data_IF_625125896480
#
_entry.id   IF_625125896480
#
_cell.length_a   1.000
_cell.length_b   1.000
_cell.length_c   1.000
_cell.angle_alpha   90.00
_cell.angle_beta   90.00
_cell.angle_gamma   90.00
#
_symmetry.space_group_name_H-M   'P 1'
#
loop_
_entity.id
_entity.type
_entity.pdbx_description
1 polymer ?
#
# COMPACT_ATOMS: atom_id res chain seq x y z
N UNK A 1 10.55 42.64 -48.47
CA UNK A 1 11.16 42.06 -46.88
C UNK A 1 10.18 41.72 -45.83
N UNK A 2 9.13 42.44 -45.68
CA UNK A 2 8.28 41.95 -44.14
C UNK A 2 7.96 40.13 -44.56
N UNK A 3 7.85 39.70 -45.86
CA UNK A 3 7.00 38.31 -45.63
C UNK A 3 8.31 37.42 -45.15
N UNK A 4 9.86 37.93 -45.16
CA UNK A 4 10.65 36.75 -44.83
C UNK A 4 10.98 37.24 -43.27
N UNK A 5 10.72 37.71 -42.40
CA UNK A 5 11.05 37.80 -40.95
C UNK A 5 10.06 37.31 -40.50
N UNK A 6 8.31 37.20 -41.05
CA UNK A 6 7.47 36.27 -40.44
C UNK A 6 7.73 34.56 -40.44
N UNK A 7 8.11 34.06 -41.26
CA UNK A 7 8.37 32.40 -41.53
C UNK A 7 9.21 32.49 -40.08
N UNK A 8 10.54 32.95 -39.27
CA UNK A 8 11.10 32.18 -38.44
C UNK A 8 10.51 32.29 -36.88
N UNK A 9 9.56 34.03 -36.89
CA UNK A 9 8.59 33.94 -35.83
C UNK A 9 8.04 32.57 -35.47
N UNK A 10 6.82 32.10 -36.57
CA UNK A 10 5.82 31.58 -36.67
C UNK A 10 6.23 30.28 -36.37
N UNK A 11 7.27 29.74 -37.06
CA UNK A 11 8.42 28.77 -36.43
C UNK A 11 8.53 28.26 -34.98
N UNK A 12 9.40 29.54 -34.69
CA UNK A 12 9.51 29.60 -33.39
C UNK A 12 8.54 29.40 -32.22
N UNK A 13 7.30 30.13 -32.37
CA UNK A 13 6.33 30.02 -32.15
C UNK A 13 5.54 28.39 -32.21
N UNK A 14 5.37 28.15 -32.71
CA UNK A 14 5.31 26.61 -33.27
C UNK A 14 5.73 25.48 -32.80
N UNK A 15 7.29 25.83 -32.41
CA UNK A 15 8.24 24.91 -31.58
C UNK A 15 8.02 25.20 -29.98
N UNK A 16 7.89 26.30 -29.32
CA UNK A 16 7.12 26.36 -27.83
C UNK A 16 5.44 26.05 -28.10
N UNK A 17 4.84 25.86 -28.64
CA UNK A 17 3.74 25.56 -29.16
C UNK A 17 3.77 23.80 -28.80
N UNK A 18 4.79 23.72 -29.46
CA UNK A 18 4.82 22.02 -29.42
C UNK A 18 5.54 21.29 -28.49
N UNK A 19 6.39 22.32 -28.23
CA UNK A 19 7.41 21.88 -26.92
C UNK A 19 6.03 22.36 -25.07
N UNK A 20 5.61 23.07 -25.27
CA UNK A 20 5.04 23.32 -23.89
C UNK A 20 3.51 22.53 -24.27
N UNK A 21 2.63 22.46 -25.47
CA UNK A 21 1.24 21.85 -25.23
C UNK A 21 1.53 20.21 -25.60
N UNK A 22 1.97 19.78 -26.63
CA UNK A 22 2.31 18.45 -26.82
C UNK A 22 2.46 17.74 -25.43
N UNK A 23 3.24 17.51 -24.66
CA UNK A 23 3.05 16.82 -23.78
C UNK A 23 1.76 16.63 -22.91
N UNK A 24 1.18 17.98 -23.04
CA UNK A 24 -0.43 17.97 -21.88
C UNK A 24 -1.42 17.30 -22.82
N UNK A 25 -0.97 16.78 -24.13
CA UNK A 25 -1.62 16.45 -25.39
C UNK A 25 -1.43 14.55 -25.11
N UNK A 26 -0.30 14.80 -24.62
CA UNK A 26 -0.26 12.84 -24.21
C UNK A 26 -0.20 12.29 -22.84
N UNK A 27 -1.30 13.02 -22.67
CA UNK A 27 -1.62 12.32 -20.96
C UNK A 27 -3.19 12.13 -21.32
N UNK A 28 -3.02 10.87 -21.37
CA UNK A 28 -4.28 9.80 -20.81
C UNK A 28 -5.39 10.87 -20.77
N UNK A 29 -6.62 10.61 -21.99
CA UNK A 29 -7.95 11.25 -21.09
C UNK A 29 -8.23 11.24 -19.42
N UNK A 30 -8.41 9.56 -18.90
CA UNK A 30 -8.80 9.28 -17.95
C UNK A 30 -7.40 10.17 -16.91
N UNK A 31 -6.65 9.98 -17.29
CA UNK A 31 -5.86 10.43 -16.33
C UNK A 31 -5.95 12.37 -15.87
N UNK A 32 -6.17 12.78 -16.54
CA UNK A 32 -5.79 14.65 -16.46
C UNK A 32 -7.34 14.52 -15.95
N UNK A 33 -8.45 13.73 -15.79
CA UNK A 33 -10.18 14.00 -15.02
C UNK A 33 -8.91 13.54 -13.29
N UNK A 34 -8.01 12.23 -13.44
CA UNK A 34 -8.01 12.09 -11.72
C UNK A 34 -6.85 13.14 -11.88
N UNK A 35 -5.87 13.53 -12.15
CA UNK A 35 -5.32 14.83 -12.21
C UNK A 35 -6.33 15.99 -11.45
N UNK A 36 -7.67 16.46 -12.31
CA UNK A 36 -8.08 16.99 -11.95
C UNK A 36 -8.83 17.16 -10.69
N UNK A 37 -9.22 15.58 -10.52
CA UNK A 37 -9.89 15.89 -9.01
C UNK A 37 -8.76 15.56 -7.90
N UNK A 38 -7.59 15.16 -8.14
CA UNK A 38 -6.47 15.53 -7.27
C UNK A 38 -6.14 16.95 -6.71
N UNK A 39 -6.28 17.73 -7.85
CA UNK A 39 -6.19 19.54 -7.90
C UNK A 39 -7.16 19.93 -6.95
N UNK A 40 -8.66 19.83 -7.25
CA UNK A 40 -9.39 19.93 -6.43
C UNK A 40 -9.40 19.66 -5.05
N UNK A 41 -9.66 18.21 -4.61
CA UNK A 41 -9.35 17.99 -3.50
C UNK A 41 -8.32 18.30 -2.62
N UNK A 42 -6.90 18.86 -2.81
CA UNK A 42 -5.92 19.24 -2.70
C UNK A 42 -6.26 20.74 -2.09
N UNK A 43 -7.37 21.57 -2.77
CA UNK A 43 -7.96 22.82 -2.64
C UNK A 43 -9.03 22.86 -1.44
N UNK A 44 -9.75 21.59 -1.33
CA UNK A 44 -10.83 21.08 -0.10
C UNK A 44 -12.01 21.13 -0.56
N UNK A 45 -11.84 21.28 -2.07
CA UNK A 45 -13.34 21.21 -2.65
C UNK A 45 -13.72 19.83 -3.41
N UNK A 46 -14.06 19.13 -2.39
CA UNK A 46 -14.57 17.27 -2.18
C UNK A 46 -15.48 17.34 -3.30
N UNK A 47 -16.81 17.91 -3.49
CA UNK A 47 -17.98 17.54 -3.65
C UNK A 47 -17.51 17.99 -5.73
N UNK A 48 -16.46 18.70 -6.14
CA UNK A 48 -16.28 18.98 -7.62
C UNK A 48 -15.31 17.69 -7.84
N UNK A 49 -14.13 17.19 -6.94
CA UNK A 49 -13.42 15.80 -7.18
C UNK A 49 -14.04 14.49 -7.22
N UNK A 50 -15.41 14.42 -6.64
CA UNK A 50 -15.96 13.54 -6.60
C UNK A 50 -16.64 13.55 -8.20
N UNK A 51 -17.13 14.18 -8.22
CA UNK A 51 -17.64 14.52 -9.25
C UNK A 51 -17.32 14.24 -10.50
N UNK A 52 -16.08 14.46 -10.43
CA UNK A 52 -14.76 14.38 -11.88
C UNK A 52 -14.15 12.59 -11.98
N UNK A 53 -14.38 11.95 -10.61
CA UNK A 53 -13.91 10.74 -10.80
C UNK A 53 -14.93 10.12 -10.75
N UNK A 54 -16.27 10.57 -10.73
CA UNK A 54 -18.16 9.69 -11.31
C UNK A 54 -17.59 9.65 -12.71
N UNK A 55 -17.27 10.94 -13.08
CA UNK A 55 -17.19 11.34 -14.45
C UNK A 55 -16.49 10.15 -15.02
N UNK A 56 -15.00 9.89 -14.65
CA UNK A 56 -14.04 8.96 -14.76
C UNK A 56 -14.21 7.82 -15.21
N UNK A 57 -14.77 6.80 -13.76
CA UNK A 57 -15.95 5.47 -13.83
C UNK A 57 -16.82 5.38 -14.75
N UNK A 58 -17.31 6.51 -15.02
CA UNK A 58 -18.50 6.39 -16.04
C UNK A 58 -18.11 6.62 -17.43
N UNK A 59 -16.68 7.16 -17.82
CA UNK A 59 -16.47 7.40 -18.83
C UNK A 59 -15.10 6.22 -19.36
N UNK A 60 -14.65 5.38 -18.52
CA UNK A 60 -13.49 4.98 -18.38
C UNK A 60 -13.67 3.84 -17.43
N UNK A 61 -14.31 2.84 -17.71
CA UNK A 61 -14.60 1.62 -16.37
C UNK A 61 -14.03 0.27 -16.68
N UNK A 62 -13.08 0.61 -17.48
CA UNK A 62 -11.77 -0.57 -18.13
C UNK A 62 -10.62 0.04 -17.68
N UNK A 63 -10.42 1.14 -16.91
CA UNK A 63 -9.27 1.84 -16.57
C UNK A 63 -8.94 1.28 -15.36
N UNK A 64 -8.30 -0.10 -14.86
CA UNK A 64 -8.17 -0.07 -13.82
C UNK A 64 -7.43 1.32 -12.34
N UNK A 65 -7.04 2.03 -12.84
CA UNK A 65 -6.23 3.13 -12.22
C UNK A 65 -7.11 4.14 -11.91
N UNK A 66 -8.37 4.48 -12.23
CA UNK A 66 -9.46 5.13 -12.15
C UNK A 66 -10.15 4.24 -10.55
N UNK A 67 -10.39 3.46 -10.52
CA UNK A 67 -11.00 2.19 -9.53
C UNK A 67 -9.76 2.56 -7.93
N UNK A 68 -8.51 2.65 -8.57
CA UNK A 68 -7.55 2.77 -7.52
C UNK A 68 -7.13 3.99 -6.98
N UNK A 69 -7.58 5.19 -7.78
CA UNK A 69 -6.93 5.99 -7.65
C UNK A 69 -8.64 7.04 -6.86
N UNK A 70 -9.75 6.27 -7.04
CA UNK A 70 -11.20 6.66 -6.02
C UNK A 70 -10.70 6.00 -4.54
N UNK A 71 -10.07 4.19 -4.60
CA UNK A 71 -9.95 4.22 -3.16
C UNK A 71 -8.97 4.48 -2.61
N UNK A 72 -8.02 4.73 -3.21
CA UNK A 72 -6.82 5.76 -2.10
C UNK A 72 -6.66 6.90 -1.62
N UNK A 73 -7.16 7.87 -2.55
CA UNK A 73 -7.56 9.07 -2.53
C UNK A 73 -8.51 9.44 -1.92
N UNK A 74 -9.84 9.19 -2.29
CA UNK A 74 -11.10 9.41 -2.18
C UNK A 74 -12.21 8.75 -0.91
N UNK A 75 -11.73 8.57 0.27
CA UNK A 75 -13.21 9.47 0.85
C UNK A 75 -12.60 9.68 2.60
N UNK A 76 -13.65 10.44 3.24
CA UNK A 76 -13.18 10.39 4.71
C UNK A 76 -12.96 8.80 5.54
N UNK A 77 -12.47 8.68 6.55
CA UNK A 77 -12.20 7.35 6.81
C UNK A 77 -13.43 6.91 7.14
N UNK A 78 -14.86 7.48 7.20
CA UNK A 78 -15.97 7.03 7.64
C UNK A 78 -16.76 6.42 6.47
N UNK A 79 -16.11 6.14 5.08
CA UNK A 79 -16.92 5.84 4.12
C UNK A 79 -15.85 4.99 2.92
N UNK A 80 -15.28 3.72 4.06
CA UNK A 80 -14.42 2.84 3.77
C UNK A 80 -15.42 1.45 2.85
N UNK A 81 -16.46 1.24 2.96
CA UNK A 81 -17.21 0.59 2.89
C UNK A 81 -17.68 0.64 1.51
N UNK A 82 -18.17 2.20 0.96
CA UNK A 82 -18.38 2.29 -0.31
C UNK A 82 -16.96 2.26 -1.31
N UNK A 83 -15.89 2.51 -1.00
CA UNK A 83 -14.33 2.65 -1.53
C UNK A 83 -14.34 1.46 -1.55
N UNK A 84 -14.64 0.47 -1.12
CA UNK A 84 -14.14 -0.89 -0.89
C UNK A 84 -15.50 -1.59 -2.18
N UNK A 85 -16.59 -1.00 -2.26
CA UNK A 85 -17.67 -1.72 -3.04
C UNK A 85 -16.75 -1.18 -4.40
N UNK A 86 -16.44 0.00 -4.60
CA UNK A 86 -16.13 0.36 -6.23
C UNK A 86 -14.69 -0.15 -6.23
N UNK A 87 -13.61 -0.49 -5.32
CA UNK A 87 -12.69 -1.23 -5.98
C UNK A 87 -13.11 -2.80 -6.36
N UNK A 88 -13.77 -3.11 -5.75
CA UNK A 88 -14.48 -4.63 -5.93
C UNK A 88 -15.36 -4.65 -7.27
N UNK A 89 -15.99 -3.53 -7.54
CA UNK A 89 -16.90 -3.30 -8.74
C UNK A 89 -15.25 -3.14 -10.23
N UNK A 90 -14.42 -2.59 -9.79
CA UNK A 90 -13.28 -2.76 -10.83
C UNK A 90 -12.36 -3.60 -10.71
N UNK A 91 -12.20 -4.39 -10.07
CA UNK A 91 -11.63 -5.75 -10.27
C UNK A 91 -12.41 -6.59 -10.99
N UNK A 92 -13.69 -7.07 -10.38
CA UNK A 92 -14.51 -7.84 -11.29
C UNK A 92 -14.89 -6.84 -13.39
N UNK A 93 -14.41 -5.97 -13.21
CA UNK A 93 -14.56 -5.49 -14.49
C UNK A 93 -13.72 -5.57 -15.31
N UNK A 94 -12.11 -5.68 -14.30
CA UNK A 94 -10.90 -5.51 -15.07
C UNK A 94 -9.93 -6.95 -15.01
N UNK A 95 -10.13 -7.43 -13.91
CA UNK A 95 -9.54 -8.44 -13.38
C UNK A 95 -7.89 -8.03 -13.23
N UNK A 96 -7.96 -6.87 -12.77
CA UNK A 96 -6.82 -6.45 -12.48
C UNK A 96 -6.06 -6.37 -11.22
N UNK A 97 -4.66 -7.46 -11.03
CA UNK A 97 -3.54 -7.83 -10.28
C UNK A 97 -3.76 -6.50 -9.18
N UNK A 98 -3.63 -5.33 -9.42
CA UNK A 98 -3.13 -4.09 -8.29
C UNK A 98 -4.45 -4.43 -7.28
N UNK A 99 -5.61 -4.09 -8.29
CA UNK A 99 -6.83 -4.11 -7.60
C UNK A 99 -7.42 -5.30 -6.92
N UNK A 100 -6.97 -6.28 -7.12
CA UNK A 100 -7.23 -7.75 -6.57
C UNK A 100 -6.21 -7.55 -5.26
N UNK A 101 -5.00 -7.13 -5.46
CA UNK A 101 -4.06 -7.11 -4.58
C UNK A 101 -4.45 -5.78 -3.71
N UNK A 102 -5.16 -5.09 -3.75
CA UNK A 102 -5.50 -3.80 -2.47
C UNK A 102 -6.88 -4.56 -2.01
N UNK A 103 -7.64 -5.20 -2.73
CA UNK A 103 -8.61 -5.89 -1.85
C UNK A 103 -8.35 -6.93 -0.89
N UNK A 104 -7.30 -7.75 -1.31
CA UNK A 104 -6.50 -8.64 -0.49
C UNK A 104 -6.21 -8.20 0.78
N UNK A 105 -5.42 -7.22 1.09
CA UNK A 105 -4.71 -6.22 1.75
C UNK A 105 -6.09 -5.84 2.56
N UNK A 106 -6.98 -5.42 2.46
CA UNK A 106 -8.61 -4.63 2.82
C UNK A 106 -8.65 -5.76 3.60
N UNK A 107 -9.25 -7.01 3.00
CA UNK A 107 -9.22 -7.98 3.52
C UNK A 107 -8.98 -8.27 4.76
N UNK A 108 -7.64 -8.49 4.86
CA UNK A 108 -6.76 -9.07 5.78
C UNK A 108 -6.81 -8.01 6.78
N UNK A 109 -6.17 -6.93 6.32
CA UNK A 109 -6.88 -5.51 7.78
C UNK A 109 -8.00 -5.47 8.60
N UNK A 110 -9.57 -6.08 8.09
CA UNK A 110 -10.18 -6.22 8.57
C UNK A 110 -10.75 -7.39 8.99
N UNK A 111 -9.85 -8.56 8.88
CA UNK A 111 -9.75 -9.75 9.24
C UNK A 111 -11.00 -10.50 8.48
N UNK A 112 -10.96 -10.99 7.46
CA UNK A 112 -11.92 -11.60 6.43
C UNK A 112 -10.54 -12.22 5.83
N UNK A 113 -10.29 -13.54 6.58
CA UNK A 113 -9.13 -13.79 6.09
C UNK A 113 -9.08 -14.75 4.93
N UNK A 114 -9.83 -15.42 5.16
CA UNK A 114 -9.86 -16.15 4.08
C UNK A 114 -10.30 -15.75 2.79
N UNK A 115 -11.09 -14.91 2.43
CA UNK A 115 -10.91 -14.01 1.28
C UNK A 115 -9.52 -13.30 0.67
N UNK A 116 -9.11 -12.73 1.99
CA UNK A 116 -7.84 -12.64 1.97
C UNK A 116 -6.78 -13.47 1.27
N UNK A 117 -6.53 -14.27 1.74
CA UNK A 117 -6.00 -15.90 1.41
C UNK A 117 -6.20 -15.97 0.19
N UNK A 118 -7.61 -16.13 -0.78
CA UNK A 118 -7.92 -16.25 -1.76
C UNK A 118 -7.42 -15.40 -2.80
N UNK A 119 -6.86 -14.11 -2.12
CA UNK A 119 -6.87 -13.12 -3.63
C UNK A 119 -5.05 -13.09 -3.47
N UNK A 120 -4.29 -13.10 -2.23
CA UNK A 120 -3.33 -13.15 -2.07
C UNK A 120 -2.26 -14.18 -2.53
N UNK A 121 -2.40 -15.36 -2.05
CA UNK A 121 -1.69 -16.21 -3.00
C UNK A 121 -2.25 -16.76 -4.66
N UNK A 122 -2.57 -15.76 -4.76
CA UNK A 122 -2.85 -15.85 -6.49
C UNK A 122 -0.95 -15.42 -7.04
N UNK A 123 -0.95 -16.14 -8.15
CA UNK A 123 0.54 -15.81 -8.93
C UNK A 123 0.75 -14.35 -8.85
N UNK A 124 -0.14 -13.77 -9.63
CA UNK A 124 0.27 -12.51 -9.73
C UNK A 124 -0.22 -11.33 -8.60
N UNK A 125 -0.31 -11.66 -7.59
CA UNK A 125 -0.55 -10.74 -6.37
C UNK A 125 0.75 -11.42 -5.70
N UNK A 126 1.15 -12.31 -5.75
CA UNK A 126 2.59 -12.47 -5.44
C UNK A 126 3.57 -12.06 -5.85
N UNK A 127 3.70 -12.59 -7.38
CA UNK A 127 4.73 -11.08 -7.85
C UNK A 127 4.34 -9.71 -7.93
N UNK A 128 3.45 -9.67 -7.86
CA UNK A 128 3.65 -7.62 -7.46
C UNK A 128 3.69 -7.40 -5.82
N UNK A 129 3.93 -8.48 -5.16
CA UNK A 129 3.91 -7.96 -3.54
C UNK A 129 5.77 -8.09 -3.72
N UNK A 130 6.65 -9.10 -4.89
CA UNK A 130 7.63 -9.04 -4.62
C UNK A 130 8.07 -7.71 -5.31
N UNK A 131 7.88 -7.31 -6.33
CA UNK A 131 8.17 -6.14 -7.35
C UNK A 131 7.99 -5.13 -6.31
N UNK A 132 7.32 -4.82 -5.36
CA UNK A 132 6.56 -4.02 -4.36
C UNK A 132 6.97 -4.08 -2.90
N UNK A 133 7.97 -5.26 -2.40
CA UNK A 133 8.21 -5.00 -1.31
C UNK A 133 7.48 -5.39 0.15
N UNK A 134 6.12 -5.71 -0.69
CA UNK A 134 5.30 -6.14 0.45
C UNK A 134 5.27 -7.51 1.06
N UNK A 135 4.95 -7.86 2.48
CA UNK A 135 4.96 -8.84 3.08
C UNK A 135 3.60 -9.31 3.73
N UNK A 136 2.87 -9.17 3.15
CA UNK A 136 1.21 -9.31 3.25
C UNK A 136 1.24 -10.79 3.58
N UNK A 137 1.69 -12.10 2.62
CA UNK A 137 1.44 -13.49 2.99
C UNK A 137 1.86 -13.58 4.47
N UNK A 138 3.08 -13.03 4.95
CA UNK A 138 3.53 -13.74 6.51
C UNK A 138 2.51 -13.36 7.39
N UNK A 139 1.94 -12.36 6.94
CA UNK A 139 1.24 -11.24 7.86
C UNK A 139 -0.16 -12.32 7.89
N UNK A 140 -0.77 -12.19 6.53
CA UNK A 140 -1.73 -13.48 6.78
C UNK A 140 -1.89 -14.73 7.33
N UNK A 141 -0.71 -15.36 7.04
CA UNK A 141 -0.34 -16.75 7.76
C UNK A 141 -0.26 -16.62 9.00
N UNK A 142 0.24 -15.79 9.78
CA UNK A 142 0.66 -15.41 11.24
C UNK A 142 -0.89 -15.04 11.71
N UNK A 143 -1.65 -14.61 10.93
CA UNK A 143 -3.18 -13.96 11.54
C UNK A 143 -4.05 -15.14 11.89
N UNK A 144 -4.03 -16.20 10.25
CA UNK A 144 -4.42 -17.50 10.29
C UNK A 144 -4.23 -18.39 11.84
N UNK A 145 -2.91 -18.16 12.12
CA UNK A 145 -2.77 -18.78 13.38
C UNK A 145 -1.55 -19.89 12.86
N UNK A 146 -1.16 -20.36 11.69
CA UNK A 146 -0.46 -20.86 10.54
C UNK A 146 1.34 -20.37 10.86
N UNK A 147 1.68 -20.44 12.38
CA UNK A 147 2.92 -19.33 12.30
C UNK A 147 4.23 -20.45 11.52
N UNK A 148 4.08 -21.94 11.20
CA UNK A 148 5.38 -22.25 10.22
C UNK A 148 4.90 -21.89 9.43
N UNK A 149 3.66 -21.70 8.78
CA UNK A 149 3.54 -21.03 6.56
C UNK A 149 4.13 -19.80 6.89
N UNK A 150 3.69 -18.88 8.07
CA UNK A 150 3.84 -17.44 8.01
C UNK A 150 5.64 -17.43 7.98
N UNK A 151 6.60 -18.10 8.66
CA UNK A 151 8.18 -18.26 8.28
C UNK A 151 8.36 -18.25 7.42
N UNK A 152 8.01 -19.49 6.76
CA UNK A 152 8.15 -19.91 5.43
C UNK A 152 7.76 -18.81 4.32
N UNK A 153 7.21 -18.44 4.36
CA UNK A 153 6.42 -17.50 3.23
C UNK A 153 7.41 -16.37 3.29
N UNK A 154 7.83 -16.21 5.09
CA UNK A 154 8.83 -14.51 5.27
C UNK A 154 10.31 -15.00 4.27
N UNK A 155 10.50 -16.37 5.16
CA UNK A 155 11.78 -16.24 4.20
C UNK A 155 11.88 -16.47 2.70
N UNK A 156 10.74 -17.14 2.38
CA UNK A 156 10.88 -17.53 0.91
C UNK A 156 10.65 -16.10 -0.09
N UNK A 157 10.07 -15.09 0.79
CA UNK A 157 9.92 -13.73 -0.13
C UNK A 157 11.57 -12.89 -0.06
N UNK A 158 11.98 -12.91 1.13
CA UNK A 158 13.43 -12.63 1.24
C UNK A 158 14.53 -12.85 0.10
N UNK A 159 14.43 -14.60 0.31
CA UNK A 159 15.01 -15.24 -0.40
C UNK A 159 14.75 -14.75 -2.20
N UNK A 160 13.29 -14.74 -2.21
CA UNK A 160 13.84 -14.51 -3.83
C UNK A 160 14.04 -12.81 -3.96
N UNK A 161 13.60 -11.92 -2.92
CA UNK A 161 14.22 -10.24 -3.14
C UNK A 161 15.49 -10.35 -3.71
N UNK A 162 16.64 -11.07 -3.13
CA UNK A 162 17.67 -11.21 -2.36
C UNK A 162 18.35 -12.19 -3.18
N UNK A 163 17.90 -13.06 -3.91
CA UNK A 163 18.55 -14.47 -4.88
C UNK A 163 19.42 -13.99 -5.69
N UNK A 164 19.60 -12.53 -6.31
CA UNK A 164 20.18 -12.36 -7.48
C UNK A 164 21.75 -11.74 -6.65
N UNK A 165 21.71 -11.69 -5.54
CA UNK A 165 22.97 -11.27 -4.74
C UNK A 165 24.14 -12.58 -4.19
N UNK A 166 23.08 -13.78 -3.90
CA UNK A 166 23.69 -14.55 -3.12
C UNK A 166 23.87 -14.84 -2.16
N UNK A 167 23.06 -13.79 -0.80
CA UNK A 167 23.33 -13.37 0.48
C UNK A 167 23.18 -14.73 1.19
N UNK A 168 23.50 -14.24 2.48
CA UNK A 168 23.06 -15.16 3.39
C UNK A 168 21.94 -14.26 4.13
N UNK A 169 20.82 -15.15 4.54
CA UNK A 169 19.64 -14.97 5.26
C UNK A 169 19.85 -13.69 6.69
N UNK A 170 21.13 -14.38 7.26
CA UNK A 170 22.01 -13.46 7.99
C UNK A 170 21.75 -11.78 7.88
N UNK A 171 22.46 -11.38 6.50
CA UNK A 171 22.68 -10.48 6.27
C UNK A 171 21.27 -9.56 5.43
N UNK A 172 20.36 -10.68 5.17
CA UNK A 172 19.20 -9.83 4.79
C UNK A 172 18.30 -8.91 6.05
N UNK A 173 18.52 -9.50 7.13
CA UNK A 173 17.93 -9.13 8.57
C UNK A 173 18.54 -7.71 8.52
N UNK A 174 19.92 -7.32 8.21
CA UNK A 174 20.13 -6.14 8.27
C UNK A 174 20.08 -5.41 7.25
N UNK A 175 19.25 -5.23 6.45
CA UNK A 175 18.49 -4.54 5.22
C UNK A 175 16.95 -4.73 5.36
N UNK A 176 16.12 -5.19 6.76
CA UNK A 176 14.67 -5.18 6.35
C UNK A 176 14.37 -3.94 7.09
N UNK A 177 13.29 -3.59 6.71
CA UNK A 177 12.05 -2.71 7.41
C UNK A 177 12.02 -3.13 9.29
N UNK A 178 12.04 -1.99 9.93
CA UNK A 178 11.10 -2.25 11.61
C UNK A 178 9.78 -3.13 11.37
N UNK A 179 9.15 -2.87 10.65
CA UNK A 179 8.16 -3.96 10.23
C UNK A 179 8.41 -5.08 10.26
N UNK A 180 9.24 -5.53 9.23
CA UNK A 180 9.41 -6.80 8.73
C UNK A 180 10.35 -7.45 10.02
N UNK A 181 11.21 -7.21 10.73
CA UNK A 181 11.76 -7.78 11.72
C UNK A 181 11.04 -7.91 12.45
N UNK A 182 10.05 -6.72 13.50
CA UNK A 182 8.64 -7.14 14.10
C UNK A 182 7.98 -8.71 13.80
N UNK A 183 7.75 -8.32 12.58
CA UNK A 183 7.15 -9.27 12.04
C UNK A 183 7.70 -10.94 11.96
N UNK A 184 8.86 -10.95 11.52
CA UNK A 184 9.44 -12.32 12.18
C UNK A 184 9.47 -12.89 13.36
N UNK A 185 10.42 -11.29 14.50
CA UNK A 185 10.30 -11.57 15.34
C UNK A 185 9.12 -12.15 16.68
N UNK A 186 7.75 -11.69 15.91
CA UNK A 186 6.32 -11.71 16.38
C UNK A 186 6.08 -13.58 16.34
N UNK A 187 6.35 -13.74 14.89
CA UNK A 187 6.03 -14.89 14.23
C UNK A 187 7.19 -16.11 15.26
N UNK A 188 8.34 -16.01 15.10
CA UNK A 188 9.55 -16.59 15.79
C UNK A 188 8.86 -16.81 17.23
N UNK A 189 8.34 -15.53 18.16
CA UNK A 189 8.06 -15.96 19.69
C UNK A 189 6.93 -16.67 19.74
N UNK A 190 6.34 -16.70 18.96
CA UNK A 190 4.99 -17.09 18.85
C UNK A 190 4.47 -18.63 18.68
N UNK A 191 5.72 -19.53 17.62
CA UNK A 191 5.96 -20.27 17.41
C UNK A 191 7.30 -21.22 18.75
N UNK A 192 7.35 -20.60 19.22
CA UNK A 192 8.53 -20.46 20.85
C UNK A 192 9.75 -21.00 20.04
N UNK A 193 10.41 -20.31 18.99
CA UNK A 193 11.34 -20.55 18.58
C UNK A 193 12.37 -19.00 18.68
N UNK A 194 13.76 -18.92 18.67
CA UNK A 194 14.64 -17.87 19.07
C UNK A 194 13.99 -16.31 18.28
N UNK A 195 13.24 -15.60 18.83
CA UNK A 195 13.53 -14.00 18.07
C UNK A 195 14.29 -13.36 18.72
N UNK A 196 15.00 -13.36 19.74
CA UNK A 196 15.83 -12.65 20.69
C UNK A 196 17.31 -12.29 19.15
N UNK A 197 17.58 -13.36 18.66
CA UNK A 197 18.53 -13.11 17.32
C UNK A 197 18.22 -11.92 16.53
N UNK A 198 16.87 -12.44 16.04
CA UNK A 198 16.15 -10.93 15.26
C UNK A 198 15.97 -9.49 15.74
N UNK A 199 15.79 -9.29 17.34
CA UNK A 199 15.77 -8.32 17.82
C UNK A 199 16.77 -7.43 18.16
N UNK A 200 17.89 -8.11 18.23
CA UNK A 200 19.48 -7.32 18.20
C UNK A 200 19.99 -7.03 16.71
N UNK A 201 18.86 -7.09 15.76
CA UNK A 201 19.52 -6.00 14.62
C UNK A 201 18.74 -4.86 14.57
N UNK A 202 19.47 -3.77 14.66
CA UNK A 202 18.89 -2.42 14.34
C UNK A 202 17.70 -2.57 13.36
N UNK A 203 16.51 -1.58 13.50
CA UNK A 203 15.92 -1.34 12.38
C UNK A 203 16.24 -0.19 11.47
N UNK A 204 16.48 -0.20 10.03
CA UNK A 204 16.60 0.80 9.25
C UNK A 204 15.64 1.45 8.81
N UNK A 205 15.44 3.26 9.31
CA UNK A 205 14.19 4.12 8.93
C UNK A 205 14.41 3.77 7.06
N UNK A 206 15.70 4.24 6.90
CA UNK A 206 16.07 4.60 5.28
C UNK A 206 17.32 3.88 5.08
N UNK A 207 17.46 3.96 3.71
CA UNK A 207 19.07 3.35 3.12
C UNK A 207 20.10 4.40 3.79
N UNK A 208 20.02 5.66 4.35
CA UNK A 208 20.62 6.29 4.81
C UNK A 208 20.71 7.00 6.66
N UNK A 209 19.17 6.13 7.31
CA UNK A 209 19.57 6.55 8.96
C UNK A 209 18.88 5.20 9.48
N UNK A 210 19.45 4.63 10.87
CA UNK A 210 18.89 3.70 11.35
C UNK A 210 18.50 4.40 12.02
N UNK A 211 16.81 3.71 12.80
CA UNK A 211 16.32 4.42 13.88
C UNK A 211 16.40 3.19 15.03
N UNK A 212 16.23 3.58 16.06
CA UNK A 212 16.81 3.10 17.53
C UNK A 212 15.36 1.97 17.71
N UNK A 213 15.07 1.00 17.98
CA UNK A 213 14.08 0.14 18.94
C UNK A 213 13.03 1.31 19.74
N UNK A 214 13.78 2.24 20.60
CA UNK A 214 13.14 3.32 21.16
C UNK A 214 12.06 4.24 20.44
N UNK A 215 12.79 4.78 19.66
CA UNK A 215 12.66 5.82 18.21
C UNK A 215 10.72 4.84 17.61
N UNK A 216 11.06 3.24 17.21
CA UNK A 216 10.32 2.71 16.45
C UNK A 216 9.15 2.38 17.76
N UNK A 217 9.24 2.05 18.82
CA UNK A 217 8.05 1.95 20.11
C UNK A 217 7.26 3.52 20.32
N UNK A 218 8.39 4.70 20.32
CA UNK A 218 7.23 5.72 20.70
C UNK A 218 6.72 5.88 19.46
N UNK A 219 6.58 5.56 17.91
CA UNK A 219 6.17 5.54 16.86
C UNK A 219 4.73 4.65 16.91
N UNK A 220 5.03 3.98 17.13
CA UNK A 220 3.60 2.66 17.59
C UNK A 220 3.39 3.10 18.47
N UNK A 221 3.58 3.65 19.66
CA UNK A 221 2.60 4.08 20.70
C UNK A 221 1.80 5.71 20.00
N UNK A 222 2.12 6.36 19.73
CA UNK A 222 1.57 7.35 18.81
C UNK A 222 0.78 7.45 18.24
N UNK A 223 0.90 6.23 16.69
CA UNK A 223 -0.32 5.68 15.96
C UNK A 223 -1.02 4.91 17.42
N UNK A 224 -1.05 4.53 18.11
CA UNK A 224 -2.14 3.25 18.48
C UNK A 224 -2.79 4.95 19.08
N UNK A 225 -2.42 5.81 19.94
CA UNK A 225 -2.98 6.68 20.61
C UNK A 225 -4.34 7.45 19.70
N UNK A 226 -3.66 7.85 18.36
CA UNK A 226 -4.30 8.23 17.08
C UNK A 226 -5.02 7.47 16.81
N UNK A 227 -5.21 6.05 17.02
CA UNK A 227 -6.32 5.33 16.52
C UNK A 227 -7.71 5.81 16.92
N UNK A 228 -8.50 6.38 16.19
CA UNK A 228 -9.96 7.01 16.03
C UNK A 228 -10.51 5.66 15.84
N UNK A 229 -11.33 5.08 16.63
CA UNK A 229 -12.57 4.08 16.43
C UNK A 229 -12.93 4.22 15.04
N UNK A 230 -12.87 3.31 14.08
CA UNK A 230 -13.73 3.40 12.73
C UNK A 230 -15.31 3.13 13.06
N UNK A 231 -16.29 3.68 12.52
CA UNK A 231 -17.81 3.77 12.80
C UNK A 231 -17.80 2.57 12.09
N UNK A 232 -17.57 2.11 10.94
CA UNK A 232 -17.55 1.42 9.84
C UNK A 232 -16.46 0.25 9.79
N UNK A 233 -16.91 -1.02 8.98
CA UNK A 233 -15.84 -1.53 8.74
C UNK A 233 -16.28 -2.38 7.54
N UNK A 234 -15.51 -2.96 6.46
CA UNK A 234 -16.02 -3.38 5.35
C UNK A 234 -17.20 -4.79 4.97
N UNK A 235 -16.59 -5.41 6.28
CA UNK A 235 -17.39 -6.60 6.83
C UNK A 235 -17.61 -6.64 7.93
N UNK A 236 -18.36 -6.80 8.83
CA UNK A 236 -19.07 -7.28 10.01
C UNK A 236 -19.12 -6.31 11.07
N UNK A 237 -18.73 -6.61 12.34
CA UNK A 237 -18.86 -5.67 13.58
C UNK A 237 -18.03 -4.74 13.68
N UNK A 238 -17.65 -3.25 13.41
CA UNK A 238 -16.76 -2.16 13.97
C UNK A 238 -16.11 -2.10 15.03
N UNK A 239 -16.73 -3.10 16.00
CA UNK A 239 -16.19 -3.41 17.35
C UNK A 239 -14.84 -4.30 16.90
N UNK A 240 -15.29 -5.04 16.26
CA UNK A 240 -14.06 -6.53 15.75
C UNK A 240 -12.91 -5.48 15.38
N UNK A 241 -13.33 -4.85 14.43
CA UNK A 241 -11.93 -4.70 13.28
C UNK A 241 -11.39 -3.63 14.48
N UNK A 242 -11.50 -2.28 14.98
CA UNK A 242 -11.43 -2.00 16.05
C UNK A 242 -10.47 -2.42 16.90
N UNK A 243 -10.41 -3.77 17.47
CA UNK A 243 -10.29 -4.56 18.51
C UNK A 243 -8.87 -5.19 17.98
N UNK A 244 -9.25 -5.37 16.98
CA UNK A 244 -7.89 -6.00 16.04
C UNK A 244 -7.26 -4.91 15.76
N UNK A 245 -7.31 -3.86 15.28
CA UNK A 245 -6.37 -3.24 14.94
C UNK A 245 -5.44 -2.06 16.31
N UNK A 246 -6.53 -2.36 17.27
CA UNK A 246 -5.87 -2.46 18.97
C UNK A 246 -4.24 -3.57 19.10
N UNK A 247 -5.19 -4.35 19.01
CA UNK A 247 -4.78 -5.63 18.90
C UNK A 247 -3.25 -5.80 18.44
N UNK A 248 -3.14 -5.35 16.86
CA UNK A 248 -1.55 -5.54 15.61
C UNK A 248 -1.33 -4.17 16.77
N UNK A 249 -1.13 -3.48 17.15
CA UNK A 249 -0.04 -2.40 17.95
C UNK A 249 0.89 -2.57 19.07
N UNK A 250 -1.00 -3.58 20.00
CA UNK A 250 0.00 -3.67 20.82
C UNK A 250 0.66 -4.63 21.15
N UNK A 251 0.62 -5.86 20.25
CA UNK A 251 1.49 -6.71 20.15
C UNK A 251 2.89 -6.55 19.66
N UNK A 252 2.73 -5.78 18.72
CA UNK A 252 3.94 -5.17 18.95
C UNK A 252 4.95 -4.12 19.46
N UNK A 253 4.15 -3.78 20.23
CA UNK A 253 4.72 -2.49 21.06
C UNK A 253 5.37 -3.68 22.46
N UNK A 254 4.36 -4.82 22.85
CA UNK A 254 4.65 -5.34 23.97
C UNK A 254 5.64 -6.06 23.82
N UNK A 255 6.15 -6.52 22.13
CA UNK A 255 7.42 -7.60 21.59
C UNK A 255 8.40 -6.37 22.11
N UNK A 256 8.26 -5.06 21.36
CA UNK A 256 9.68 -4.36 21.67
C UNK A 256 10.51 -3.70 22.81
N UNK A 257 9.18 -3.86 24.20
CA UNK A 257 9.20 -3.48 25.26
C UNK A 257 9.52 -4.72 26.21
N UNK A 258 9.30 -5.87 25.63
CA UNK A 258 10.28 -7.22 26.44
C UNK A 258 11.43 -7.48 26.20
N UNK A 259 11.84 -6.37 24.70
CA UNK A 259 13.23 -6.63 24.72
C UNK A 259 14.17 -5.72 25.14
N UNK A 260 13.42 -4.20 25.27
CA UNK A 260 14.62 -3.48 25.87
C UNK A 260 14.46 -3.04 27.34
#
# INVERSE_FOLDING_TARGET
>A
MLKLILLPGALFLLVIFFRVFVPHLKTAPWKRLIDSALYHRSRKETEKSDALLDKALNKFPMQPEVYLDYFLNYSEAENLKDRFEIISEGYRKTNDVILGFFIGSTYLEHGDLEKAKDLLNSDFCRNYMLEKGFTLLPELYYELGDYKKAEEEFEDFYRSLYDEYGNDFAETLEEMSPQDLIMLALIRKTSGTDYLSIMKHAPKSSIHSDMSWQDHLSDLQERLKKLNPASVGISGDPGVFNKRRKEYFSKRIQLIQSYL
#
